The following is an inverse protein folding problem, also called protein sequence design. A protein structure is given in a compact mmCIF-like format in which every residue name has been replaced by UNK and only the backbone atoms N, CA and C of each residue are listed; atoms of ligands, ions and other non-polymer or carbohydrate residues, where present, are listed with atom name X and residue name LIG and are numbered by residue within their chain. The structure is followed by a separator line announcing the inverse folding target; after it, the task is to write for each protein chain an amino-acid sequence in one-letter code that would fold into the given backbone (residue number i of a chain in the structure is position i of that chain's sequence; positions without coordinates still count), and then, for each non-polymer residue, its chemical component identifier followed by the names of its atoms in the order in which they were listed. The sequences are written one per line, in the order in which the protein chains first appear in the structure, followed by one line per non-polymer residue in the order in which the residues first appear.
data_IF_130590583740
#
_entry.id   IF_130590583740
#
_cell.length_a   1.000
_cell.length_b   1.000
_cell.length_c   1.000
_cell.angle_alpha   90.00
_cell.angle_beta   90.00
_cell.angle_gamma   90.00
#
_symmetry.space_group_name_H-M   'P 1'
#
loop_
_entity.id
_entity.type
_entity.pdbx_description
1 polymer ?
#
# COMPACT_ATOMS: atom_id res chain seq x y z
N UNK A 1 12.31 22.99 -6.21
CA UNK A 1 11.85 21.78 -6.44
C UNK A 1 11.34 22.14 -8.16
N UNK A 2 11.55 20.72 -8.98
CA UNK A 2 11.90 20.59 -10.61
C UNK A 2 10.76 19.30 -10.36
N UNK A 3 10.11 19.27 -11.59
CA UNK A 3 9.90 17.80 -11.84
C UNK A 3 10.21 18.13 -13.69
N UNK A 4 11.17 16.83 -13.64
CA UNK A 4 11.43 17.00 -15.35
C UNK A 4 10.93 15.04 -15.96
N UNK A 5 10.48 15.55 -17.14
CA UNK A 5 9.88 14.06 -17.70
C UNK A 5 11.31 14.23 -18.92
N UNK A 6 11.88 13.17 -18.93
CA UNK A 6 12.89 12.08 -20.22
C UNK A 6 12.26 11.19 -20.41
N UNK A 7 12.56 10.96 -21.84
CA UNK A 7 12.27 10.15 -22.53
C UNK A 7 12.13 9.39 -21.56
N UNK A 8 12.64 8.20 -21.07
CA UNK A 8 12.03 7.29 -19.97
C UNK A 8 12.40 7.38 -18.73
N UNK A 9 12.65 8.68 -17.84
CA UNK A 9 12.21 8.25 -16.84
C UNK A 9 11.99 9.91 -16.29
N UNK A 10 11.62 10.04 -15.29
CA UNK A 10 11.10 11.09 -14.36
C UNK A 10 11.60 11.55 -13.43
N UNK A 11 12.51 12.66 -13.26
CA UNK A 11 13.95 13.69 -12.23
C UNK A 11 12.78 14.57 -11.60
N UNK A 12 12.64 14.08 -10.72
CA UNK A 12 11.99 14.53 -9.12
C UNK A 12 13.27 15.48 -8.20
N UNK A 13 13.52 16.88 -8.32
CA UNK A 13 14.69 17.65 -7.35
C UNK A 13 13.54 18.23 -6.34
N UNK A 14 14.11 17.54 -5.04
CA UNK A 14 13.68 18.04 -4.09
C UNK A 14 14.99 19.29 -3.52
N UNK A 15 14.47 20.69 -2.36
CA UNK A 15 15.13 21.11 -1.94
C UNK A 15 16.06 20.43 -0.91
N UNK A 16 16.93 20.34 -0.54
CA UNK A 16 18.05 19.95 1.12
C UNK A 16 17.39 19.76 2.66
N UNK A 17 16.41 21.19 2.40
CA UNK A 17 15.20 20.87 3.74
C UNK A 17 14.47 20.77 3.57
N UNK A 18 13.85 19.66 2.62
CA UNK A 18 12.55 19.31 2.46
C UNK A 18 12.38 17.82 3.76
N UNK A 19 11.76 17.74 4.32
CA UNK A 19 11.24 16.49 5.44
C UNK A 19 11.67 15.36 4.43
N UNK A 20 12.57 14.09 4.70
CA UNK A 20 12.41 13.19 3.85
C UNK A 20 11.78 11.89 4.05
N UNK A 21 11.02 11.99 5.10
CA UNK A 21 9.55 11.02 5.56
C UNK A 21 8.72 11.14 4.64
N UNK A 22 8.17 12.49 4.30
CA UNK A 22 6.98 12.47 3.77
C UNK A 22 7.31 12.13 2.09
N UNK A 23 8.37 12.92 1.62
CA UNK A 23 8.95 12.19 0.40
C UNK A 23 9.36 10.45 0.15
N UNK A 24 9.59 10.08 1.06
CA UNK A 24 9.30 8.31 1.01
C UNK A 24 7.85 8.27 1.01
N UNK A 25 7.00 8.56 1.38
CA UNK A 25 5.55 8.28 1.03
C UNK A 25 5.18 8.42 -0.01
N UNK A 26 5.41 9.89 -0.62
CA UNK A 26 5.32 9.94 -1.85
C UNK A 26 5.57 8.86 -3.14
N UNK A 27 6.82 8.35 -3.02
CA UNK A 27 7.72 7.84 -3.45
C UNK A 27 6.72 5.99 -3.61
N UNK A 28 6.78 5.53 -2.40
CA UNK A 28 6.10 4.46 -2.21
C UNK A 28 4.44 4.30 -2.53
N UNK A 29 3.66 5.39 -2.25
CA UNK A 29 2.38 5.58 -3.64
C UNK A 29 2.73 5.78 -4.90
N UNK A 30 3.96 6.50 -5.43
CA UNK A 30 3.89 6.11 -7.21
C UNK A 30 4.31 4.42 -7.66
N UNK A 31 5.51 4.39 -7.03
CA UNK A 31 5.72 2.45 -7.10
C UNK A 31 4.36 1.58 -7.04
N UNK A 32 3.32 2.16 -6.41
CA UNK A 32 1.98 1.41 -5.51
C UNK A 32 1.55 1.46 -6.97
N UNK A 33 1.23 2.59 -7.43
CA UNK A 33 0.53 2.96 -8.91
C UNK A 33 1.25 2.78 -10.11
N UNK A 34 2.75 1.92 -10.09
CA UNK A 34 3.54 1.73 -11.50
C UNK A 34 2.94 0.27 -11.24
N UNK A 35 3.17 -0.38 -9.91
CA UNK A 35 2.96 -1.69 -9.89
C UNK A 35 1.87 -2.58 -10.47
N UNK A 36 0.77 -1.36 -9.68
CA UNK A 36 -0.90 -1.66 -10.34
C UNK A 36 -1.39 -1.44 -11.36
N UNK A 37 -0.71 -0.46 -12.07
CA UNK A 37 -0.98 0.21 -13.27
C UNK A 37 -1.63 -1.15 -14.28
N UNK A 38 -1.01 -2.28 -13.99
CA UNK A 38 -1.28 -3.37 -14.64
C UNK A 38 -2.22 -4.45 -14.52
N UNK A 39 -2.71 -4.38 -12.98
CA UNK A 39 -3.64 -5.18 -11.91
C UNK A 39 -4.98 -4.62 -12.92
N UNK A 40 -5.79 -5.49 -12.70
CA UNK A 40 -7.14 -5.94 -12.85
C UNK A 40 -7.69 -6.49 -11.75
N UNK A 41 -7.22 -6.59 -10.52
CA UNK A 41 -7.49 -6.95 -9.21
C UNK A 41 -8.57 -5.93 -8.94
N UNK A 42 -9.93 -6.27 -8.59
CA UNK A 42 -10.55 -5.32 -8.26
C UNK A 42 -10.90 -5.69 -6.61
N UNK A 43 -10.94 -4.09 -5.80
CA UNK A 43 -10.79 -4.71 -4.07
C UNK A 43 -11.83 -5.48 -3.89
N UNK A 44 -12.86 -5.85 -4.48
CA UNK A 44 -13.42 -7.34 -4.02
C UNK A 44 -12.02 -8.43 -4.27
N UNK A 45 -11.50 -8.39 -4.62
CA UNK A 45 -10.69 -9.84 -5.12
C UNK A 45 -9.31 -9.60 -3.71
N UNK A 46 -9.25 -8.44 -3.33
CA UNK A 46 -8.49 -8.06 -2.34
C UNK A 46 -8.66 -8.35 -0.64
N UNK A 47 -10.42 -8.28 -1.12
CA UNK A 47 -11.40 -8.59 0.38
C UNK A 47 -11.18 -9.70 0.47
N UNK A 48 -11.71 -10.83 -0.96
CA UNK A 48 -11.83 -11.87 -0.92
C UNK A 48 -10.38 -12.85 -0.29
N UNK A 49 -9.48 -12.32 -0.78
CA UNK A 49 -7.51 -13.12 -0.05
C UNK A 49 -7.64 -12.66 1.05
N UNK A 50 -7.94 -11.28 1.64
CA UNK A 50 -7.59 -10.98 3.06
C UNK A 50 -9.03 -11.99 4.05
N UNK A 51 -10.06 -12.02 3.79
CA UNK A 51 -11.42 -12.83 4.50
C UNK A 51 -10.78 -14.23 4.79
N UNK A 52 -10.85 -14.98 3.25
CA UNK A 52 -10.12 -16.07 3.29
C UNK A 52 -8.87 -16.82 4.77
N UNK A 53 -8.06 -15.81 5.36
CA UNK A 53 -7.17 -16.18 6.53
C UNK A 53 -7.95 -15.95 7.39
N UNK A 54 -9.03 -14.68 7.34
CA UNK A 54 -9.49 -14.45 8.58
C UNK A 54 -10.99 -14.98 8.95
N UNK A 55 -11.65 -15.63 8.16
CA UNK A 55 -12.45 -16.92 8.83
C UNK A 55 -11.70 -17.83 10.09
N UNK A 56 -12.29 -17.86 10.83
CA UNK A 56 -11.60 -19.08 11.94
C UNK A 56 -10.72 -18.21 13.15
N UNK A 57 -10.30 -17.40 12.48
CA UNK A 57 -9.25 -16.56 13.29
C UNK A 57 -9.49 -16.09 14.52
N UNK A 58 -10.88 -14.89 13.97
CA UNK A 58 -11.35 -14.40 15.00
C UNK A 58 -12.30 -15.60 16.23
N UNK A 59 -12.53 -16.38 16.00
CA UNK A 59 -13.83 -17.45 16.62
C UNK A 59 -12.23 -18.01 17.39
N UNK A 60 -11.20 -18.34 17.03
CA UNK A 60 -10.17 -18.62 17.72
C UNK A 60 -9.36 -18.01 19.21
N UNK A 61 -9.64 -16.30 18.26
CA UNK A 61 -9.05 -14.92 19.31
C UNK A 61 -10.24 -15.39 20.45
N UNK A 62 -11.16 -15.23 19.77
CA UNK A 62 -12.03 -14.99 20.93
C UNK A 62 -11.94 -16.29 22.14
N UNK A 63 -11.79 -17.40 21.53
CA UNK A 63 -11.30 -18.39 22.60
C UNK A 63 -10.54 -18.54 23.09
N UNK A 64 -9.38 -17.80 22.88
CA UNK A 64 -7.86 -17.63 23.66
C UNK A 64 -8.13 -16.32 24.74
N UNK A 65 -9.00 -15.33 24.06
CA UNK A 65 -9.54 -13.99 25.34
C UNK A 65 -10.29 -14.61 26.25
N UNK A 66 -11.43 -16.15 26.41
CA UNK A 66 -12.58 -15.59 26.96
C UNK A 66 -13.97 -14.89 26.36
N UNK A 67 -14.15 -14.79 25.47
CA UNK A 67 -14.87 -13.72 24.66
C UNK A 67 -15.93 -14.23 24.56
N UNK A 68 -16.05 -15.72 24.01
CA UNK A 68 -17.16 -16.48 23.72
C UNK A 68 -17.87 -16.40 24.58
N UNK A 69 -19.15 -15.94 24.84
CA UNK A 69 -20.27 -16.37 25.52
C UNK A 69 -20.82 -17.92 25.52
#
# INVERSE_FOLDING_TARGET
MKVERKDNEILIRFSPGTDTSKIQSIIDYLRYEELTSHSRATEKDVQNLTEKPKKGRWEGTKNELGLDE
#
